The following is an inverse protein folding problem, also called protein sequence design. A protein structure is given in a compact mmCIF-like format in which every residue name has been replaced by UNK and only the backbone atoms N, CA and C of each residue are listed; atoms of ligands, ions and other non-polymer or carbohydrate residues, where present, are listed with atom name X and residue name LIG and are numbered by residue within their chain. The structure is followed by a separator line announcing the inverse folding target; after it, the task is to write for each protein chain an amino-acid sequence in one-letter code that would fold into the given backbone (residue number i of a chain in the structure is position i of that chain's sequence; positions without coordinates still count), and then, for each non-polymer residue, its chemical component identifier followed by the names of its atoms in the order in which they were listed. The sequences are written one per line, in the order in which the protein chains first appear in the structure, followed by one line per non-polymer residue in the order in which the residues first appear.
data_IF_972830123616
#
_entry.id   IF_972830123616
#
_cell.length_a   1.000
_cell.length_b   1.000
_cell.length_c   1.000
_cell.angle_alpha   90.00
_cell.angle_beta   90.00
_cell.angle_gamma   90.00
#
_symmetry.space_group_name_H-M   'P 1'
#
loop_
_entity.id
_entity.type
_entity.pdbx_description
1 polymer ?
#
# COMPACT_ATOMS: atom_id res chain seq x y z
N UNK A 1 -9.41 -21.64 -15.91
CA UNK A 1 -9.39 -20.93 -15.29
C UNK A 1 -9.62 -20.80 -14.06
N UNK A 2 -9.82 -21.95 -12.91
CA UNK A 2 -9.78 -22.16 -11.27
C UNK A 2 -8.45 -22.28 -11.05
N UNK A 3 -7.15 -22.83 -11.94
CA UNK A 3 -6.35 -23.38 -11.88
C UNK A 3 -5.42 -21.51 -11.41
N UNK A 4 -5.65 -21.08 -12.49
CA UNK A 4 -5.18 -19.62 -12.62
C UNK A 4 -4.71 -18.88 -11.52
N UNK A 5 -6.40 -18.59 -10.85
CA UNK A 5 -7.24 -17.59 -9.81
C UNK A 5 -6.80 -18.77 -8.64
N UNK A 6 -6.18 -19.69 -8.57
CA UNK A 6 -5.63 -20.16 -7.37
C UNK A 6 -4.07 -19.75 -6.89
N UNK A 7 -3.37 -20.13 -8.30
CA UNK A 7 -2.12 -19.36 -8.21
C UNK A 7 -2.27 -17.89 -7.76
N UNK A 8 -2.77 -17.28 -8.61
CA UNK A 8 -2.94 -15.67 -8.09
C UNK A 8 -3.37 -15.68 -6.61
N UNK A 9 -4.00 -16.03 -6.41
CA UNK A 9 -4.26 -16.20 -4.55
C UNK A 9 -2.96 -16.45 -3.94
N UNK A 10 -2.30 -17.70 -4.49
CA UNK A 10 -1.28 -17.69 -3.88
C UNK A 10 0.14 -17.25 -3.63
N UNK A 11 -0.04 -16.50 -4.82
CA UNK A 11 1.08 -15.09 -5.00
C UNK A 11 1.01 -14.06 -4.50
N UNK A 12 -0.59 -13.43 -4.27
CA UNK A 12 -0.89 -12.40 -3.05
C UNK A 12 -0.59 -12.63 -1.96
N UNK A 13 -0.43 -13.89 -1.23
CA UNK A 13 0.56 -13.91 0.48
C UNK A 13 1.94 -13.15 0.57
N UNK A 14 2.41 -13.11 -0.79
CA UNK A 14 3.41 -12.81 -0.76
C UNK A 14 3.42 -11.38 0.03
N UNK A 15 2.49 -10.20 -0.14
CA UNK A 15 2.04 -9.48 0.69
C UNK A 15 2.35 -9.21 1.90
N UNK A 16 2.56 -10.44 2.65
CA UNK A 16 2.40 -10.51 3.71
C UNK A 16 4.06 -10.61 4.64
N UNK A 17 5.08 -10.72 3.76
CA UNK A 17 6.39 -10.84 4.41
C UNK A 17 6.56 -9.94 3.64
N UNK A 18 6.26 -8.79 2.69
CA UNK A 18 6.75 -7.34 2.02
C UNK A 18 6.20 -6.81 3.26
N UNK A 19 4.91 -6.15 3.41
CA UNK A 19 4.74 -6.33 4.69
C UNK A 19 5.52 -5.87 5.83
N UNK A 20 5.78 -7.48 6.29
CA UNK A 20 6.88 -7.34 7.63
C UNK A 20 8.38 -6.48 7.62
N UNK A 21 8.86 -6.45 5.92
CA UNK A 21 9.79 -5.75 5.72
C UNK A 21 9.77 -4.74 6.04
N UNK A 22 8.55 -4.04 5.47
CA UNK A 22 8.56 -2.69 5.67
C UNK A 22 7.94 -2.30 6.87
N UNK A 23 7.84 -3.03 7.96
CA UNK A 23 7.69 -2.60 9.16
C UNK A 23 8.89 -3.20 10.14
N UNK A 24 9.82 -3.84 9.42
CA UNK A 24 11.18 -3.73 10.14
C UNK A 24 11.91 -2.35 9.77
N UNK A 25 11.76 -1.67 8.63
CA UNK A 25 12.40 -0.50 8.27
C UNK A 25 11.76 0.51 9.11
N UNK A 26 10.71 0.32 9.22
CA UNK A 26 10.12 1.40 9.71
C UNK A 26 10.19 1.53 11.14
N UNK A 27 10.66 0.99 12.07
CA UNK A 27 10.94 0.93 13.30
C UNK A 27 13.10 0.84 13.52
N UNK A 28 13.23 0.30 12.42
CA UNK A 28 14.99 0.15 12.15
C UNK A 28 15.14 1.49 12.52
N UNK A 29 14.57 2.57 12.32
CA UNK A 29 15.67 4.00 12.76
C UNK A 29 15.69 4.32 14.05
N UNK A 30 14.42 4.01 14.83
CA UNK A 30 13.98 4.14 16.22
C UNK A 30 15.19 3.40 16.83
N UNK A 31 15.37 2.23 16.46
CA UNK A 31 16.48 1.16 16.97
C UNK A 31 17.63 1.46 17.01
N UNK A 32 18.21 1.98 15.69
CA UNK A 32 19.71 2.26 15.31
C UNK A 32 20.21 3.66 16.22
N UNK A 33 18.77 4.65 16.42
CA UNK A 33 19.15 5.93 17.20
C UNK A 33 19.08 5.54 18.59
N UNK A 34 18.32 4.41 19.28
CA UNK A 34 18.04 4.40 20.48
C UNK A 34 19.97 3.61 20.86
N UNK A 35 20.19 2.46 20.06
CA UNK A 35 21.12 1.71 20.35
C UNK A 35 22.38 2.32 20.13
N UNK A 36 22.54 3.00 18.86
CA UNK A 36 23.70 3.64 18.55
C UNK A 36 23.91 5.21 18.02
N UNK A 37 22.90 5.99 18.91
CA UNK A 37 22.71 7.37 18.73
C UNK A 37 23.12 7.50 17.47
N UNK A 38 22.78 7.16 16.03
CA UNK A 38 22.76 7.69 14.73
C UNK A 38 21.54 8.04 14.11
N UNK A 39 21.42 9.01 13.73
CA UNK A 39 20.43 9.65 12.19
C UNK A 39 20.30 9.54 11.20
N UNK A 40 21.60 9.11 10.64
CA UNK A 40 22.19 8.86 9.01
C UNK A 40 21.29 8.16 8.60
N UNK A 41 20.30 6.89 8.86
CA UNK A 41 19.78 5.84 8.61
C UNK A 41 18.41 6.43 8.17
N UNK A 42 17.60 7.33 8.71
CA UNK A 42 16.44 7.41 9.00
C UNK A 42 15.98 7.39 7.67
N UNK A 43 15.98 8.33 6.25
CA UNK A 43 15.72 8.60 4.99
C UNK A 43 15.74 7.41 4.22
N UNK A 44 16.68 6.87 4.42
CA UNK A 44 17.16 5.15 3.77
C UNK A 44 16.06 4.46 4.55
N UNK A 45 15.69 4.01 5.55
CA UNK A 45 15.00 3.41 6.31
C UNK A 45 13.16 3.91 6.08
N UNK A 46 13.27 4.74 5.79
CA UNK A 46 11.91 5.61 5.25
C UNK A 46 11.72 5.03 3.81
N UNK A 47 12.49 5.57 2.88
CA UNK A 47 12.36 5.04 1.68
C UNK A 47 12.38 3.57 1.13
N UNK A 48 13.04 2.50 2.12
CA UNK A 48 12.89 1.63 2.03
C UNK A 48 11.13 0.63 2.51
N UNK A 49 10.92 1.26 3.30
CA UNK A 49 9.75 1.30 4.03
C UNK A 49 8.38 1.54 2.79
N UNK A 50 8.53 2.68 2.54
CA UNK A 50 7.62 3.08 1.68
C UNK A 50 7.72 1.87 0.38
N UNK A 51 8.89 1.30 -0.25
CA UNK A 51 8.91 0.96 -1.22
C UNK A 51 8.31 -0.97 -1.12
N UNK A 52 8.71 -1.19 0.20
CA UNK A 52 8.01 -2.70 0.62
C UNK A 52 6.59 -2.55 0.70
N UNK A 53 5.79 -1.41 1.07
CA UNK A 53 4.47 -1.14 1.58
C UNK A 53 3.91 -1.28 -0.13
N UNK A 54 4.46 -0.55 -1.17
CA UNK A 54 3.66 -0.31 -1.75
C UNK A 54 3.86 -1.62 -2.45
N UNK A 55 5.14 -2.12 -2.85
CA UNK A 55 4.95 -3.28 -3.13
C UNK A 55 3.98 -4.57 -2.43
N UNK A 56 4.09 -4.43 -1.39
CA UNK A 56 3.43 -5.57 -0.44
C UNK A 56 1.90 -5.46 -1.00
N UNK A 57 1.08 -3.97 -0.91
CA UNK A 57 0.01 -4.01 -0.83
C UNK A 57 -0.34 -3.90 -2.73
N UNK A 58 0.40 -3.85 -3.67
CA UNK A 58 0.24 -3.87 -5.49
C UNK A 58 -0.40 -5.66 -4.94
N UNK A 59 0.64 -6.59 -4.66
CA UNK A 59 0.19 -7.82 -4.42
C UNK A 59 -1.36 -8.10 -4.05
N UNK A 60 -1.92 -7.46 -3.17
CA UNK A 60 -3.16 -7.66 -2.43
C UNK A 60 -4.00 -7.56 -3.48
N UNK A 61 -3.74 -6.99 -4.46
CA UNK A 61 -4.68 -6.73 -5.79
C UNK A 61 -4.91 -8.13 -6.07
N UNK A 62 -3.67 -9.02 -6.01
CA UNK A 62 -4.23 -10.12 -6.94
C UNK A 62 -5.33 -11.53 -5.99
N UNK A 63 -5.89 -10.93 -5.54
CA UNK A 63 -7.17 -11.94 -4.53
C UNK A 63 -7.85 -11.82 -4.39
N UNK A 64 -8.52 -12.81 -4.71
CA UNK A 64 -10.18 -12.88 -4.27
C UNK A 64 -11.13 -11.82 -3.83
N UNK A 65 -11.41 -10.54 -3.86
CA UNK A 65 -12.13 -9.79 -3.17
C UNK A 65 -13.39 -9.84 -2.75
N UNK A 66 -13.90 -10.91 -3.30
CA UNK A 66 -15.37 -11.51 -2.90
C UNK A 66 -14.77 -12.33 -1.96
N UNK A 67 -14.06 -13.51 -1.59
CA UNK A 67 -13.80 -14.06 -0.68
C UNK A 67 -13.42 -14.09 0.43
N UNK A 68 -12.05 -13.02 0.45
CA UNK A 68 -11.08 -12.77 1.50
C UNK A 68 -11.25 -10.95 2.03
N UNK A 69 -12.51 -10.97 2.55
CA UNK A 69 -12.51 -9.87 3.71
C UNK A 69 -13.05 -9.90 5.25
N UNK A 70 -12.46 -8.86 5.77
CA UNK A 70 -12.09 -9.35 7.39
C UNK A 70 -13.56 -8.45 7.64
N UNK A 71 -13.80 -9.05 8.97
CA UNK A 71 -15.45 -8.13 9.48
C UNK A 71 -14.66 -6.53 9.27
N UNK A 72 -13.96 -6.03 9.54
CA UNK A 72 -13.78 -4.65 9.79
C UNK A 72 -14.32 -4.05 8.27
N UNK A 73 -13.48 -4.46 7.32
CA UNK A 73 -13.86 -4.33 5.75
C UNK A 73 -15.05 -4.15 5.37
N UNK A 74 -15.53 -5.31 5.59
CA UNK A 74 -16.94 -5.69 5.03
C UNK A 74 -17.94 -4.80 5.73
N UNK A 75 -17.74 -4.23 6.85
CA UNK A 75 -18.67 -3.05 7.83
C UNK A 75 -18.40 -1.69 6.97
N UNK A 76 -17.34 -1.52 6.33
CA UNK A 76 -16.70 -0.27 5.54
C UNK A 76 -17.73 -0.47 4.47
N UNK A 77 -17.83 -1.87 3.94
CA UNK A 77 -18.07 -1.62 2.34
C UNK A 77 -19.53 -1.89 2.29
N UNK A 78 -20.12 -2.46 3.86
CA UNK A 78 -21.88 -2.05 3.54
C UNK A 78 -22.80 -1.34 3.49
N UNK A 79 -21.92 -0.05 4.34
CA UNK A 79 -22.09 0.91 4.41
C UNK A 79 -21.76 2.13 3.41
N UNK A 80 -23.33 2.70 2.64
CA UNK A 80 -22.99 3.11 1.41
C UNK A 80 -22.02 4.47 1.76
N UNK A 81 -22.19 5.27 2.61
CA UNK A 81 -21.22 6.75 3.09
C UNK A 81 -19.92 6.01 3.48
N UNK A 82 -20.06 5.14 4.11
CA UNK A 82 -18.57 4.75 4.61
C UNK A 82 -17.43 4.28 3.30
N UNK A 83 -18.01 3.32 2.51
CA UNK A 83 -17.62 3.04 1.35
C UNK A 83 -17.23 3.92 0.17
N UNK A 84 -17.90 4.49 -0.14
CA UNK A 84 -17.78 5.71 -1.03
C UNK A 84 -15.94 6.61 -0.35
N UNK A 85 -16.70 7.17 1.15
CA UNK A 85 -15.55 7.98 1.82
C UNK A 85 -14.32 7.40 1.76
N UNK A 86 -14.10 5.68 2.00
CA UNK A 86 -12.98 4.87 1.55
C UNK A 86 -12.36 4.65 0.56
N UNK A 87 -13.20 5.03 -0.71
CA UNK A 87 -12.71 4.88 -1.81
C UNK A 87 -12.39 6.47 -2.28
N UNK A 88 -12.08 7.79 -1.28
CA UNK A 88 -11.88 8.73 -1.55
C UNK A 88 -10.59 9.00 -1.06
N UNK A 89 -10.74 8.43 0.05
CA UNK A 89 -9.49 8.22 1.01
C UNK A 89 -8.15 7.72 0.46
N UNK A 90 -8.38 6.24 -0.31
CA UNK A 90 -7.30 5.74 -1.37
C UNK A 90 -6.74 6.68 -2.50
N UNK A 91 -7.99 7.07 -3.14
CA UNK A 91 -7.73 7.83 -4.50
C UNK A 91 -6.81 8.72 -3.62
N UNK A 92 -6.97 9.66 -2.60
CA UNK A 92 -6.54 10.99 -2.48
C UNK A 92 -5.00 10.75 -2.13
N UNK A 93 -4.86 9.24 -1.27
CA UNK A 93 -3.62 9.27 -0.78
C UNK A 93 -2.94 8.48 -1.84
N UNK A 94 -3.43 7.88 -3.01
CA UNK A 94 -2.74 7.73 -4.48
C UNK A 94 -2.68 8.93 -5.15
N UNK A 95 -2.96 9.63 -5.55
CA UNK A 95 -2.82 11.45 -5.98
C UNK A 95 -1.58 11.75 -4.94
N UNK A 96 -1.69 12.08 -3.79
CA UNK A 96 -0.47 12.85 -3.01
C UNK A 96 0.89 12.14 -2.99
N UNK A 97 0.60 10.82 -3.32
CA UNK A 97 1.96 9.68 -3.26
C UNK A 97 2.55 10.00 -4.49
N UNK A 98 2.03 10.42 -5.61
CA UNK A 98 1.91 10.19 -7.45
C UNK A 98 3.47 11.90 -7.00
N UNK A 99 2.27 12.67 -6.65
CA UNK A 99 2.64 14.25 -6.69
C UNK A 99 3.75 14.19 -6.17
N UNK A 100 3.63 13.71 -4.36
CA UNK A 100 4.72 13.86 -3.97
C UNK A 100 6.21 12.96 -4.66
N UNK A 101 5.74 12.10 -5.05
CA UNK A 101 7.09 11.53 -5.69
C UNK A 101 7.70 12.30 -6.95
N UNK A 102 6.65 13.00 -8.21
CA UNK A 102 6.77 13.16 -8.86
C UNK A 102 7.27 14.72 -9.12
N UNK A 103 6.79 15.43 -7.97
CA UNK A 103 7.98 16.80 -7.49
C UNK A 103 8.84 16.52 -6.97
N UNK A 104 9.09 15.67 -5.65
CA UNK A 104 10.26 15.18 -5.03
C UNK A 104 11.37 14.96 -6.57
N UNK A 105 10.98 13.70 -7.59
CA UNK A 105 11.92 13.08 -8.39
C UNK A 105 12.24 14.56 -9.03
N UNK A 106 11.54 15.19 -9.72
CA UNK A 106 12.02 16.66 -10.43
C UNK A 106 13.03 17.61 -10.05
N UNK A 107 12.99 17.96 -8.39
CA UNK A 107 13.27 18.80 -8.08
C UNK A 107 14.54 18.26 -6.55
N UNK A 108 14.38 17.00 -6.94
CA UNK A 108 15.96 16.52 -6.57
C UNK A 108 16.69 17.05 -6.91
N UNK A 109 18.33 17.64 -6.50
CA UNK A 109 19.23 17.85 -6.77
C UNK A 109 20.45 16.78 -5.88
N UNK A 110 19.62 15.98 -4.80
CA UNK A 110 20.61 15.38 -4.21
C UNK A 110 20.20 13.77 -4.59
N UNK A 111 21.11 12.56 -4.29
CA UNK A 111 20.19 11.14 -4.35
C UNK A 111 19.08 10.80 -3.70
N UNK A 112 19.25 11.42 -2.46
CA UNK A 112 18.58 10.93 -1.08
C UNK A 112 16.89 11.45 -1.32
N UNK A 113 16.66 12.78 -1.67
CA UNK A 113 15.53 13.00 -1.88
C UNK A 113 15.25 12.44 -3.30
N UNK A 114 15.76 12.00 -4.33
CA UNK A 114 15.55 11.34 -5.18
C UNK A 114 14.96 9.83 -5.25
N UNK A 115 15.75 9.09 -4.02
CA UNK A 115 15.35 7.69 -2.98
C UNK A 115 14.35 8.12 -2.85
N UNK A 116 13.78 8.85 -1.84
CA UNK A 116 12.09 8.66 -1.31
C UNK A 116 11.70 9.41 -2.24
N UNK A 117 11.14 10.28 -3.10
CA UNK A 117 10.71 10.32 -4.29
C UNK A 117 9.72 9.31 -5.27
N UNK A 118 10.97 7.90 -5.32
CA UNK A 118 10.84 6.70 -6.12
C UNK A 118 9.94 6.17 -4.98
N UNK A 119 10.41 6.36 -3.46
CA UNK A 119 9.35 5.38 -2.58
C UNK A 119 7.89 5.60 -2.62
N UNK A 120 7.56 6.80 -2.76
CA UNK A 120 6.63 7.40 -3.19
C UNK A 120 5.91 7.26 -4.22
N UNK A 121 6.57 7.05 -5.09
CA UNK A 121 6.30 6.32 -6.91
C UNK A 121 5.35 5.23 -6.08
N UNK A 122 6.26 4.30 -5.88
CA UNK A 122 5.87 2.76 -5.56
C UNK A 122 4.94 2.50 -4.74
N UNK A 123 4.66 3.54 -3.52
CA UNK A 123 3.27 3.73 -2.49
C UNK A 123 2.27 3.82 -3.77
N UNK A 124 2.08 5.16 -4.66
CA UNK A 124 1.10 5.20 -5.42
C UNK A 124 0.72 4.49 -6.71
N UNK A 125 1.84 3.35 -6.96
CA UNK A 125 1.51 2.24 -7.48
C UNK A 125 1.01 1.33 -6.50
N UNK A 126 1.45 0.97 -5.66
CA UNK A 126 0.21 -0.13 -4.73
C UNK A 126 -0.56 0.10 -4.42
N UNK A 127 -1.08 1.74 -4.11
CA UNK A 127 -2.37 2.44 -3.59
C UNK A 127 -3.41 2.31 -4.93
N UNK A 128 -2.95 2.44 -6.05
CA UNK A 128 -4.18 2.21 -7.34
C UNK A 128 -4.37 0.83 -7.57
N UNK A 129 -3.44 -0.26 -7.11
CA UNK A 129 -3.70 -1.53 -7.30
C UNK A 129 -4.79 -1.76 -5.93
N UNK A 130 -4.40 -1.22 -4.68
CA UNK A 130 -5.78 -0.99 -3.96
C UNK A 130 -7.24 -0.62 -4.36
N UNK A 131 -7.14 0.24 -5.19
CA UNK A 131 -8.17 0.91 -5.31
C UNK A 131 -9.33 0.06 -6.01
N UNK A 132 -8.50 -0.17 -7.21
CA UNK A 132 -9.27 -1.44 -8.34
C UNK A 132 -9.67 -2.78 -7.33
N UNK A 133 -8.87 -3.32 -6.41
CA UNK A 133 -9.80 -4.16 -5.57
C UNK A 133 -10.91 -3.57 -4.30
N UNK A 134 -10.45 -2.50 -4.28
CA UNK A 134 -11.54 -1.63 -3.42
C UNK A 134 -12.84 -1.90 -3.86
N UNK A 135 -12.55 -0.93 -4.60
CA UNK A 135 -14.02 -0.50 -5.96
C UNK A 135 -14.76 -2.21 -6.39
N UNK A 136 -13.85 -3.20 -6.47
CA UNK A 136 -14.83 -4.16 -6.63
C UNK A 136 -15.32 -5.04 -5.52
N UNK A 137 -14.59 -5.09 -4.22
CA UNK A 137 -15.62 -5.41 -3.09
C UNK A 137 -16.31 -4.42 -2.61
N UNK A 138 -16.50 -3.04 -2.59
CA UNK A 138 -17.58 -1.97 -2.30
C UNK A 138 -18.57 -2.66 -3.43
N UNK A 139 -18.87 -2.95 -4.84
CA UNK A 139 -19.75 -3.20 -5.91
C UNK A 139 -19.91 -4.41 -5.35
N UNK A 140 -19.12 -5.25 -4.92
CA UNK A 140 -19.61 -6.71 -4.40
C UNK A 140 -20.67 -6.41 -3.01
N UNK A 141 -20.32 -5.68 -2.64
CA UNK A 141 -20.88 -5.97 -0.92
C UNK A 141 -22.58 -5.15 -1.22
N UNK A 142 -22.48 -4.34 -2.20
CA UNK A 142 -23.55 -3.42 -2.71
C UNK A 142 -24.28 -4.07 -3.14
N UNK A 143 -24.29 -5.46 -3.64
CA UNK A 143 -25.01 -6.24 -4.63
C UNK A 143 -25.87 -6.96 -3.45
N UNK A 144 -24.92 -7.55 -2.75
CA UNK A 144 -25.35 -8.49 -1.35
C UNK A 144 -26.62 -7.82 -0.55
N UNK A 145 -26.74 -6.73 -0.70
CA UNK A 145 -27.46 -5.69 0.67
C UNK A 145 -28.24 -5.47 -0.16
N UNK A 146 -28.70 -5.34 -1.43
CA UNK A 146 -29.89 -4.94 -2.39
C UNK A 146 -30.98 -6.16 -2.30
#
# INVERSE_FOLDING_TARGET
MKNIEKTFQIISYLQYPFLLIALFYSFKPIYDRIAFGNMDTYLSCMNNALMFIGIGVSFSALQDSTKTQNNFSKRIWQDKKKGVIALYIITLMAVLSFIGGGVGYYFAVSSVLEEIAVGLLVLGIGLLGLLSVAINMYKYQQSIIK
#
